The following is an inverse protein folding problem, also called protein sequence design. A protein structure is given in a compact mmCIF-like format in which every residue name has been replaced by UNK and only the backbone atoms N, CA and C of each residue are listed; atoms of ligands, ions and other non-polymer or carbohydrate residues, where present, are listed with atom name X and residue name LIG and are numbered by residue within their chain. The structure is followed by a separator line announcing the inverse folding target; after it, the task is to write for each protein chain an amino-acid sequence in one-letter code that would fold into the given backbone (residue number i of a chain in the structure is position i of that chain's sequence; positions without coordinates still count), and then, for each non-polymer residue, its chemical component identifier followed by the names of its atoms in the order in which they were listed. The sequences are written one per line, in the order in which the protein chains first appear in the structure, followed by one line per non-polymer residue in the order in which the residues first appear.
data_IF_923984925108
#
_entry.id   IF_923984925108
#
_cell.length_a   1.000
_cell.length_b   1.000
_cell.length_c   1.000
_cell.angle_alpha   90.00
_cell.angle_beta   90.00
_cell.angle_gamma   90.00
#
_symmetry.space_group_name_H-M   'P 1'
#
loop_
_entity.id
_entity.type
_entity.pdbx_description
1 polymer ?
#
# COMPACT_ATOMS: atom_id res chain seq x y z
N UNK A 1 -36.21 -9.12 -11.96
CA UNK A 1 -35.35 -10.51 -11.60
C UNK A 1 -34.42 -10.23 -11.18
N UNK A 2 -33.76 -10.47 -9.89
CA UNK A 2 -32.60 -9.97 -9.01
C UNK A 2 -32.00 -11.14 -9.86
N UNK A 3 -31.07 -11.59 -10.68
CA UNK A 3 -29.89 -12.35 -10.71
C UNK A 3 -29.19 -12.85 -9.64
N UNK A 4 -29.16 -13.77 -9.22
CA UNK A 4 -28.08 -14.10 -8.51
C UNK A 4 -27.02 -14.03 -8.96
N UNK A 5 -25.89 -12.92 -8.53
CA UNK A 5 -24.41 -12.92 -8.77
C UNK A 5 -23.78 -14.11 -8.82
N UNK A 6 -23.06 -14.98 -8.78
CA UNK A 6 -21.92 -16.43 -8.39
C UNK A 6 -21.13 -15.41 -8.09
N UNK A 7 -21.03 -15.82 -6.54
CA UNK A 7 -19.36 -15.63 -5.70
C UNK A 7 -18.80 -16.44 -6.35
N UNK A 8 -17.46 -15.87 -6.78
CA UNK A 8 -15.97 -16.95 -6.37
C UNK A 8 -15.40 -15.98 -5.50
N UNK A 9 -14.78 -17.05 -4.79
CA UNK A 9 -13.67 -16.60 -3.69
C UNK A 9 -12.19 -17.59 -3.52
N UNK A 10 -10.68 -16.78 -4.15
CA UNK A 10 -9.91 -17.42 -4.00
C UNK A 10 -9.07 -17.41 -3.05
N UNK A 11 -8.69 -17.92 -1.74
CA UNK A 11 -8.25 -17.42 -0.22
C UNK A 11 -6.40 -17.80 -1.51
N UNK A 12 -5.93 -17.19 -0.01
CA UNK A 12 -4.59 -16.41 -0.13
C UNK A 12 -3.68 -17.40 -0.86
N UNK A 13 -3.50 -18.48 -0.36
CA UNK A 13 -2.96 -19.83 -0.63
C UNK A 13 -2.84 -20.55 -2.17
N UNK A 14 -4.16 -20.10 -2.39
CA UNK A 14 -4.66 -20.63 -3.91
C UNK A 14 -4.11 -19.35 -4.98
N UNK A 15 -3.86 -18.15 -4.74
CA UNK A 15 -3.38 -17.25 -5.53
C UNK A 15 -2.17 -17.44 -6.30
N UNK A 16 -2.17 -17.13 -7.36
CA UNK A 16 -0.73 -17.08 -9.04
C UNK A 16 -0.13 -16.49 -8.70
N UNK A 17 -0.53 -15.10 -8.15
CA UNK A 17 0.12 -13.85 -8.28
C UNK A 17 0.49 -13.16 -6.68
N UNK A 18 0.85 -12.54 -6.39
CA UNK A 18 1.60 -11.96 -6.09
C UNK A 18 2.25 -10.63 -5.36
N UNK A 19 2.31 -9.84 -4.51
CA UNK A 19 3.24 -8.55 -4.34
C UNK A 19 4.30 -8.57 -3.42
N UNK A 20 5.20 -7.76 -3.95
CA UNK A 20 6.56 -7.52 -3.69
C UNK A 20 6.62 -6.92 -2.48
N UNK A 21 7.27 -6.45 -1.56
CA UNK A 21 8.06 -5.08 -0.76
C UNK A 21 8.02 -3.73 -1.56
N UNK A 22 8.14 -3.73 -2.95
CA UNK A 22 7.77 -2.75 -3.48
C UNK A 22 7.30 -2.50 -4.18
N UNK A 23 5.48 -3.02 -4.17
CA UNK A 23 4.60 -2.98 -4.99
C UNK A 23 4.22 -3.43 -5.96
N UNK A 24 5.23 -4.46 -6.56
CA UNK A 24 5.55 -5.10 -7.98
C UNK A 24 4.56 -6.49 -8.47
N UNK A 25 3.58 -6.20 -8.84
CA UNK A 25 2.93 -7.69 -9.01
C UNK A 25 3.93 -9.18 -9.59
N UNK A 26 3.95 -10.30 -8.99
CA UNK A 26 4.54 -11.20 -9.65
C UNK A 26 3.64 -12.10 -9.82
N UNK A 27 4.20 -13.71 -10.91
CA UNK A 27 3.47 -14.70 -10.54
C UNK A 27 4.41 -15.88 -10.96
N UNK A 28 4.19 -17.12 -11.31
CA UNK A 28 4.83 -18.19 -11.63
C UNK A 28 6.42 -18.14 -13.12
N UNK A 29 5.77 -16.78 -13.67
CA UNK A 29 6.47 -16.60 -14.67
C UNK A 29 7.40 -15.51 -14.68
N UNK A 30 7.26 -14.96 -13.18
CA UNK A 30 8.32 -13.90 -13.12
C UNK A 30 7.42 -12.21 -12.70
N UNK A 31 7.60 -11.25 -12.93
CA UNK A 31 7.04 -10.20 -12.66
C UNK A 31 6.19 -9.65 -13.87
N UNK A 32 4.98 -8.94 -13.75
CA UNK A 32 3.95 -8.74 -14.57
C UNK A 32 4.58 -7.07 -15.28
N UNK A 33 4.75 -7.07 -16.17
CA UNK A 33 5.22 -6.11 -17.01
C UNK A 33 4.33 -5.31 -18.04
N UNK A 34 3.25 -5.80 -18.10
CA UNK A 34 2.01 -4.80 -18.92
C UNK A 34 1.48 -3.81 -18.11
N UNK A 35 1.50 -2.36 -18.44
CA UNK A 35 1.09 -1.32 -17.42
C UNK A 35 -0.27 -1.82 -17.19
N UNK A 36 -1.62 -1.59 -18.44
CA UNK A 36 -2.98 -1.74 -18.30
C UNK A 36 -3.09 -3.07 -17.02
N UNK A 37 -2.29 -3.89 -17.21
CA UNK A 37 -2.47 -5.19 -16.50
C UNK A 37 -2.44 -4.68 -14.89
N UNK A 38 -1.58 -4.26 -14.44
CA UNK A 38 -0.31 -3.55 -13.27
C UNK A 38 -1.48 -2.43 -13.01
N UNK A 39 -2.15 -1.67 -13.74
CA UNK A 39 -3.07 -0.51 -13.17
C UNK A 39 -4.52 -0.85 -12.94
N UNK A 40 -4.76 -2.08 -13.82
CA UNK A 40 -6.31 -3.15 -13.19
C UNK A 40 -5.96 -3.74 -11.98
N UNK A 41 -5.14 -4.36 -12.08
CA UNK A 41 -4.81 -4.80 -10.81
C UNK A 41 -4.68 -4.24 -9.57
N UNK A 42 -3.74 -3.08 -9.90
CA UNK A 42 -3.98 -1.90 -8.27
C UNK A 42 -5.30 -1.43 -8.24
N UNK A 43 -6.05 -0.89 -9.10
CA UNK A 43 -7.59 -0.09 -9.16
C UNK A 43 -8.15 -1.11 -8.13
N UNK A 44 -8.20 -2.69 -8.39
CA UNK A 44 -9.03 -3.59 -7.85
C UNK A 44 -8.54 -4.12 -6.45
N UNK A 45 -7.53 -3.24 -5.82
CA UNK A 45 -7.16 -3.36 -4.65
C UNK A 45 -8.25 -2.93 -3.23
N UNK A 46 -8.72 -4.50 -2.71
CA UNK A 46 -9.58 -3.58 -1.60
C UNK A 46 -9.05 -4.64 -0.47
N UNK A 47 -9.90 -4.20 0.82
CA UNK A 47 -9.22 -4.86 1.96
C UNK A 47 -10.77 -5.08 2.87
N UNK A 48 -10.96 -6.41 3.25
CA UNK A 48 -11.84 -6.21 4.50
C UNK A 48 -11.57 -7.08 5.39
N UNK A 49 -12.57 -8.11 6.50
CA UNK A 49 -11.93 -8.65 7.85
C UNK A 49 -11.09 -10.07 7.09
N UNK A 50 -10.99 -10.43 5.76
CA UNK A 50 -10.13 -11.31 5.61
C UNK A 50 -8.87 -10.79 4.97
N UNK A 51 -8.98 -9.90 4.95
CA UNK A 51 -7.34 -8.92 4.70
C UNK A 51 -7.08 -8.63 2.76
N UNK A 52 -6.27 -8.50 2.39
CA UNK A 52 -6.34 -7.32 0.82
C UNK A 52 -6.55 -8.43 0.05
N UNK A 53 -7.54 -7.97 -1.24
CA UNK A 53 -7.88 -9.13 -2.14
C UNK A 53 -8.07 -7.90 -3.45
N UNK A 54 -7.82 -8.78 -4.51
CA UNK A 54 -8.52 -7.79 -5.83
C UNK A 54 -9.72 -8.72 -6.30
N UNK A 55 -10.69 -7.27 -6.54
CA UNK A 55 -11.84 -7.23 -6.67
C UNK A 55 -12.57 -7.47 -8.08
N UNK A 56 -13.21 -8.44 -8.59
CA UNK A 56 -13.59 -7.64 -9.66
C UNK A 56 -15.22 -8.33 -9.33
N UNK A 57 -16.40 -7.24 -10.37
CA UNK A 57 -17.21 -7.19 -10.57
C UNK A 57 -18.07 -7.39 -11.78
N UNK A 58 -18.77 -8.16 -12.74
CA UNK A 58 -19.62 -8.20 -13.83
C UNK A 58 -21.02 -8.70 -13.45
N UNK A 59 -21.78 -8.79 -14.40
CA UNK A 59 -23.00 -9.21 -14.32
C UNK A 59 -23.08 -10.48 -14.09
N UNK A 60 -22.07 -11.49 -14.36
CA UNK A 60 -22.29 -13.11 -14.27
C UNK A 60 -21.67 -13.48 -12.48
N UNK A 61 -20.49 -12.58 -12.22
CA UNK A 61 -19.73 -12.85 -11.25
C UNK A 61 -19.17 -11.82 -10.16
N UNK A 62 -19.18 -12.13 -8.81
CA UNK A 62 -18.73 -11.12 -8.34
C UNK A 62 -17.30 -11.85 -7.65
N UNK A 63 -15.73 -11.54 -8.11
CA UNK A 63 -14.60 -12.41 -7.50
C UNK A 63 -13.90 -11.26 -6.77
N UNK A 64 -13.41 -12.16 -5.58
CA UNK A 64 -12.25 -11.71 -4.57
C UNK A 64 -11.39 -12.92 -4.61
N UNK A 65 -10.14 -12.00 -4.95
CA UNK A 65 -8.45 -12.80 -4.93
C UNK A 65 -7.88 -12.75 -3.79
N UNK A 66 -7.85 -12.96 -2.87
CA UNK A 66 -6.78 -12.89 -1.66
C UNK A 66 -5.49 -13.55 -2.15
N UNK A 67 -4.33 -12.21 -2.10
CA UNK A 67 -3.11 -12.52 -2.54
C UNK A 67 -1.73 -12.03 -1.36
N UNK A 68 -0.70 -12.67 -1.62
CA UNK A 68 0.40 -12.76 -0.42
C UNK A 68 0.91 -11.44 -0.57
N UNK A 69 1.02 -10.62 -0.14
CA UNK A 69 2.43 -9.28 -0.42
C UNK A 69 3.12 -9.51 1.09
N UNK A 70 4.72 -9.60 0.44
CA UNK A 70 5.82 -9.50 1.23
C UNK A 70 5.63 -8.29 2.12
N UNK A 71 4.94 -6.99 2.05
CA UNK A 71 5.20 -5.58 2.99
C UNK A 71 3.59 -5.09 3.03
N UNK A 72 3.24 -4.09 2.50
CA UNK A 72 1.48 -3.52 2.20
C UNK A 72 1.35 -4.27 0.91
N UNK A 73 -0.08 -4.07 0.95
CA UNK A 73 -0.66 -3.83 -0.49
C UNK A 73 -1.01 -2.32 -1.15
N UNK A 74 -0.89 -1.44 -0.10
CA UNK A 74 -0.94 0.10 -0.45
C UNK A 74 0.24 0.93 -0.48
N UNK A 75 0.37 1.50 -1.66
CA UNK A 75 1.44 2.48 -1.71
C UNK A 75 1.29 3.66 -2.02
N UNK A 76 1.64 4.50 -1.50
CA UNK A 76 1.98 6.62 -1.80
C UNK A 76 2.52 6.36 -3.47
N UNK A 77 1.98 6.62 -3.97
CA UNK A 77 2.78 6.89 -5.52
C UNK A 77 2.81 8.01 -5.79
N UNK A 78 1.97 8.81 -5.42
CA UNK A 78 1.92 9.89 -6.22
C UNK A 78 1.85 11.15 -4.43
N UNK A 79 2.36 12.90 -4.41
CA UNK A 79 1.93 13.23 -3.18
C UNK A 79 1.43 14.92 -4.36
N UNK A 80 0.70 15.61 -3.86
CA UNK A 80 0.18 16.79 -3.68
C UNK A 80 0.65 17.51 -2.29
N UNK A 81 2.07 18.18 -1.96
CA UNK A 81 2.35 18.65 -0.85
C UNK A 81 1.61 19.69 -0.48
N UNK A 82 1.79 20.83 -1.40
CA UNK A 82 0.56 21.95 -1.13
C UNK A 82 -0.68 22.04 -0.73
N UNK A 83 -1.26 21.03 -1.72
CA UNK A 83 -2.53 20.29 -1.12
C UNK A 83 -2.67 19.42 0.10
N UNK A 84 -1.70 19.02 0.84
CA UNK A 84 -1.58 17.95 1.74
C UNK A 84 -2.13 16.52 0.96
N UNK A 85 -2.15 16.21 0.08
CA UNK A 85 -2.90 15.46 -0.85
C UNK A 85 -1.93 14.04 -1.38
N UNK A 86 -2.48 13.05 -1.39
CA UNK A 86 -1.78 11.29 -1.07
C UNK A 86 -2.37 11.30 -2.58
N UNK A 87 -1.89 9.86 -3.30
CA UNK A 87 -2.21 9.12 -4.16
C UNK A 87 -1.98 7.88 -4.08
N UNK A 88 -2.58 6.70 -3.61
CA UNK A 88 -2.40 5.50 -3.19
C UNK A 88 -2.37 4.70 -4.90
N UNK A 89 -1.50 3.29 -4.94
CA UNK A 89 -1.77 2.65 -6.07
C UNK A 89 -2.82 2.38 -6.62
N UNK A 90 -4.04 1.95 -6.23
CA UNK A 90 -5.14 1.93 -6.41
C UNK A 90 -5.81 3.12 -6.78
N UNK A 91 -5.49 3.97 -6.68
CA UNK A 91 -6.09 5.44 -7.52
C UNK A 91 -6.84 6.42 -6.05
N UNK A 92 -7.38 5.82 -4.97
CA UNK A 92 -7.50 6.59 -3.94
C UNK A 92 -6.82 7.37 -3.41
N UNK A 93 -7.59 8.53 -3.41
CA UNK A 93 -6.73 9.92 -2.15
C UNK A 93 -6.99 10.13 -1.23
N UNK A 94 -6.43 10.72 -0.49
CA UNK A 94 -6.28 10.55 0.34
C UNK A 94 -5.65 12.05 1.14
N UNK A 95 -5.95 12.70 2.70
CA UNK A 95 -5.19 13.21 3.09
C UNK A 95 -3.76 13.27 3.54
N UNK A 96 -2.71 13.67 3.45
CA UNK A 96 -1.32 13.42 4.56
C UNK A 96 -1.88 13.85 5.85
N UNK A 97 -1.83 12.96 6.96
CA UNK A 97 -1.78 13.10 8.19
C UNK A 97 0.23 12.85 8.78
N UNK A 98 0.71 14.44 9.14
CA UNK A 98 1.97 13.93 9.52
C UNK A 98 2.15 13.02 10.57
N UNK A 99 0.90 13.13 11.70
CA UNK A 99 0.83 12.47 12.93
C UNK A 99 0.64 10.90 12.75
N UNK A 100 0.27 10.49 11.41
CA UNK A 100 0.28 8.93 11.23
C UNK A 100 1.34 8.85 10.67
N UNK A 101 2.63 9.38 10.23
CA UNK A 101 3.61 8.49 9.67
C UNK A 101 4.76 8.14 10.45
N UNK A 102 5.19 7.12 10.20
CA UNK A 102 6.76 6.63 10.82
C UNK A 102 7.43 6.18 10.14
N UNK A 103 9.04 5.81 10.44
CA UNK A 103 9.61 4.74 9.88
C UNK A 103 9.85 4.00 10.47
N UNK A 104 10.17 2.25 9.49
CA UNK A 104 10.56 1.00 10.11
C UNK A 104 11.63 0.35 8.62
N UNK A 105 12.71 -0.20 9.16
CA UNK A 105 13.32 -0.73 7.87
C UNK A 105 13.32 -0.10 6.98
N UNK A 106 14.33 1.32 7.29
CA UNK A 106 14.61 2.45 6.09
C UNK A 106 13.35 2.70 5.37
N UNK A 107 12.17 2.38 5.56
CA UNK A 107 10.82 3.04 4.70
C UNK A 107 9.73 3.80 5.41
N UNK A 108 9.22 4.89 4.85
CA UNK A 108 8.77 5.68 5.49
C UNK A 108 7.32 4.98 5.26
N UNK A 109 6.41 4.87 6.22
CA UNK A 109 4.78 4.88 6.27
C UNK A 109 3.81 5.94 6.75
N UNK A 110 2.75 5.52 6.73
CA UNK A 110 1.61 5.93 7.03
C UNK A 110 0.71 4.62 7.69
N UNK A 111 0.25 5.23 8.94
CA UNK A 111 -0.92 3.94 9.49
C UNK A 111 -1.98 4.80 9.77
N UNK A 112 -2.91 4.14 8.77
CA UNK A 112 -4.37 4.40 9.37
C UNK A 112 -5.07 3.05 9.63
N UNK A 113 -6.23 3.62 10.57
CA UNK A 113 -6.94 2.66 11.51
C UNK A 113 -7.50 0.70 10.89
N UNK A 114 -6.78 1.37 9.33
CA UNK A 114 -7.34 0.22 8.40
C UNK A 114 -6.17 -0.33 7.85
N UNK A 115 -5.29 0.34 7.58
CA UNK A 115 -4.06 0.62 6.33
C UNK A 115 -2.53 0.95 6.75
N UNK A 116 -1.77 -0.26 6.90
CA UNK A 116 -0.37 0.30 6.38
C UNK A 116 -0.25 0.73 5.57
N UNK A 117 0.56 1.78 4.62
CA UNK A 117 0.42 2.21 3.71
C UNK A 117 2.15 2.79 3.42
N UNK A 118 2.61 2.39 2.75
CA UNK A 118 4.10 2.46 2.25
C UNK A 118 4.60 3.72 1.06
N UNK A 119 5.40 4.36 1.17
CA UNK A 119 5.64 5.21 0.33
C UNK A 119 6.73 5.17 -0.78
N UNK A 120 6.44 4.70 -1.75
CA UNK A 120 7.39 5.04 -2.63
C UNK A 120 8.48 5.84 -2.84
N UNK A 121 10.06 5.68 -3.57
CA UNK A 121 10.75 6.28 -3.52
C UNK A 121 10.29 7.41 -4.27
N UNK A 122 9.33 7.67 -5.08
CA UNK A 122 9.06 8.48 -6.28
C UNK A 122 8.23 9.63 -4.85
N UNK A 123 7.56 8.69 -4.77
CA UNK A 123 6.56 10.20 -3.38
C UNK A 123 7.60 11.03 -2.14
N UNK A 124 8.42 9.85 -1.83
CA UNK A 124 9.67 9.89 -0.95
C UNK A 124 10.58 11.37 -1.94
N UNK A 125 10.82 11.24 -2.80
CA UNK A 125 11.72 12.61 -3.51
C UNK A 125 10.74 13.52 -3.93
N UNK A 126 9.57 13.68 -3.86
CA UNK A 126 8.43 15.21 -3.45
C UNK A 126 8.35 14.76 -2.11
N UNK A 127 8.34 14.58 -0.97
CA UNK A 127 8.43 14.52 0.40
C UNK A 127 9.81 15.47 0.53
N UNK A 128 10.48 14.88 0.16
CA UNK A 128 12.45 14.49 1.26
C UNK A 128 13.09 16.88 0.99
N UNK A 129 11.98 16.97 0.24
CA UNK A 129 12.47 18.65 0.34
C UNK A 129 11.42 19.29 1.92
N UNK A 130 10.33 18.77 2.14
CA UNK A 130 9.77 18.99 3.61
C UNK A 130 10.42 17.90 4.92
N UNK A 131 11.61 17.08 4.66
CA UNK A 131 12.01 16.32 5.44
C UNK A 131 12.74 17.13 5.96
N UNK A 132 13.24 17.31 7.41
CA UNK A 132 14.60 17.50 8.18
C UNK A 132 15.18 15.95 8.91
N UNK A 133 16.52 15.95 9.64
CA UNK A 133 17.09 15.24 10.38
C UNK A 133 17.83 15.49 11.24
N UNK A 134 17.21 16.06 12.54
CA UNK A 134 18.23 16.36 13.62
C UNK A 134 18.42 15.68 14.57
N UNK A 135 19.69 15.73 15.22
CA UNK A 135 20.34 14.18 16.43
C UNK A 135 19.56 13.16 16.40
N UNK A 136 19.64 12.59 14.68
CA UNK A 136 18.96 11.28 14.44
C UNK A 136 17.39 11.16 14.54
N UNK A 137 16.75 12.48 14.69
CA UNK A 137 15.41 12.64 14.64
C UNK A 137 14.71 12.98 13.16
N UNK A 138 14.07 11.58 12.40
CA UNK A 138 13.56 12.52 11.39
C UNK A 138 12.19 12.99 11.78
N UNK A 139 12.25 14.42 10.72
CA UNK A 139 10.72 15.21 11.15
C UNK A 139 10.38 15.72 9.61
N UNK A 140 9.05 16.15 9.76
CA UNK A 140 7.97 16.91 8.25
C UNK A 140 8.00 18.26 8.70
N UNK A 141 8.03 19.10 7.88
CA UNK A 141 7.50 20.35 8.39
C UNK A 141 6.97 20.67 6.58
N UNK A 142 5.45 20.93 7.25
CA UNK A 142 4.42 21.93 5.82
C UNK A 142 3.82 22.77 6.65
N UNK A 143 3.24 23.76 6.41
CA UNK A 143 3.32 25.54 6.51
C UNK A 143 3.47 26.12 7.70
N UNK A 144 4.98 25.61 8.05
CA UNK A 144 5.03 26.00 9.43
C UNK A 144 4.98 25.57 10.49
N UNK A 145 4.70 24.21 10.16
CA UNK A 145 4.41 23.30 11.52
C UNK A 145 5.53 22.06 11.19
N UNK A 146 5.84 21.66 12.41
CA UNK A 146 7.08 20.11 12.28
C UNK A 146 6.38 19.52 12.93
N UNK A 147 6.50 18.22 12.28
CA UNK A 147 6.07 16.84 12.97
C UNK A 147 7.19 16.28 13.05
N UNK A 148 7.40 15.66 14.56
CA UNK A 148 8.65 14.51 14.26
C UNK A 148 7.66 13.24 13.67
N UNK A 149 8.73 12.24 12.68
CA UNK A 149 8.13 10.96 12.54
C UNK A 149 8.95 9.86 13.36
N UNK A 150 8.41 9.29 14.12
CA UNK A 150 8.75 8.53 15.24
C UNK A 150 8.95 6.90 13.90
N UNK A 151 10.50 6.66 14.19
CA UNK A 151 11.02 4.55 14.05
C UNK A 151 10.07 4.27 14.93
N UNK A 152 9.21 3.33 14.47
CA UNK A 152 9.29 2.25 15.07
C UNK A 152 9.80 1.05 15.02
N UNK A 153 10.15 0.05 15.86
CA UNK A 153 11.23 -0.88 15.92
C UNK A 153 10.85 -2.05 14.64
N UNK A 154 11.69 -2.58 14.32
CA UNK A 154 11.57 -3.37 13.45
C UNK A 154 11.04 -4.47 14.22
N UNK A 155 9.41 -5.05 13.72
CA UNK A 155 8.95 -6.06 14.56
C UNK A 155 9.24 -7.48 13.83
N UNK A 156 10.46 -7.65 15.03
CA UNK A 156 11.01 -9.09 15.11
C UNK A 156 10.13 -10.11 15.21
N UNK A 157 9.28 -10.85 14.57
CA UNK A 157 8.31 -11.74 14.92
C UNK A 157 7.02 -12.45 13.55
N UNK A 158 8.13 -13.07 12.39
CA UNK A 158 7.59 -14.38 11.99
C UNK A 158 8.73 -15.02 12.00
N UNK A 159 8.85 -16.36 12.58
CA UNK A 159 9.86 -16.89 12.71
C UNK A 159 10.72 -17.36 11.35
N UNK A 160 12.25 -17.45 11.22
CA UNK A 160 13.08 -17.97 10.49
C UNK A 160 12.70 -19.66 11.23
N UNK A 161 11.71 -20.51 10.76
CA UNK A 161 12.07 -21.92 10.61
C UNK A 161 13.23 -22.02 9.97
N UNK A 162 14.17 -23.03 10.71
CA UNK A 162 15.54 -23.66 10.30
C UNK A 162 15.51 -24.95 9.53
#
# INVERSE_FOLDING_TARGET
MTSDIKQIIIPRDKAVFWMDKNGVWHNEHGRFEHPKLIAYFNASIRKDDMGYHVYQLTDEFEEKVYFRHEDTALFVVDINVSKGSLVLNNGTKMTLCPEQLYTANDALYLETGEHTIKFTDRALVKLSKFMDEREGQLSLTLNDKTWPIVEKPCSQGEKCDS
#
